data_IF_439473679832
#
_entry.id   IF_439473679832
#
_cell.length_a   1.000
_cell.length_b   1.000
_cell.length_c   1.000
_cell.angle_alpha   90.00
_cell.angle_beta   90.00
_cell.angle_gamma   90.00
#
_symmetry.space_group_name_H-M   'P 1'
#
loop_
_entity.id
_entity.type
_entity.pdbx_description
1 polymer ?
#
# COMPACT_ATOMS: atom_id res chain seq x y z
N UNK A 1 16.41 -20.02 -8.48
CA UNK A 1 16.79 -19.71 -6.72
C UNK A 1 16.90 -20.68 -5.92
N UNK A 2 16.43 -21.95 -5.92
CA UNK A 2 16.91 -22.80 -5.11
C UNK A 2 18.04 -23.33 -5.05
N UNK A 3 18.25 -24.04 -6.28
CA UNK A 3 19.89 -24.12 -7.15
C UNK A 3 20.75 -23.15 -6.29
N UNK A 4 20.76 -22.01 -6.30
CA UNK A 4 21.66 -20.79 -5.83
C UNK A 4 21.72 -21.09 -4.23
N UNK A 5 20.61 -21.17 -3.98
CA UNK A 5 20.56 -21.36 -2.15
C UNK A 5 20.95 -22.72 -2.15
N UNK A 6 21.11 -23.44 -2.47
CA UNK A 6 21.87 -24.94 -2.32
C UNK A 6 22.77 -25.45 -2.61
N UNK A 7 24.25 -24.40 -3.63
CA UNK A 7 24.77 -24.26 -4.20
C UNK A 7 25.93 -23.78 -2.84
N UNK A 8 25.37 -22.61 -2.65
CA UNK A 8 26.06 -21.77 -1.43
C UNK A 8 25.82 -22.31 0.21
N UNK A 9 25.33 -23.42 -0.04
CA UNK A 9 24.79 -24.14 1.31
C UNK A 9 23.95 -22.86 2.50
N UNK A 10 22.76 -22.08 1.91
CA UNK A 10 22.21 -21.58 2.50
C UNK A 10 20.52 -21.90 3.09
N UNK A 11 20.19 -21.38 4.19
CA UNK A 11 19.33 -22.13 4.77
C UNK A 11 17.94 -21.39 3.86
N UNK A 12 16.79 -21.86 3.97
CA UNK A 12 15.70 -21.08 3.03
C UNK A 12 14.25 -21.80 3.48
N UNK A 13 13.67 -21.56 3.77
CA UNK A 13 12.23 -21.76 4.60
C UNK A 13 11.33 -22.72 2.84
N UNK A 14 10.40 -23.33 3.10
CA UNK A 14 9.52 -24.11 2.72
C UNK A 14 7.92 -23.99 3.58
N UNK A 15 6.95 -23.68 1.85
CA UNK A 15 5.55 -23.79 2.38
C UNK A 15 5.13 -24.88 3.23
N UNK A 16 4.22 -24.64 3.97
CA UNK A 16 3.39 -25.92 4.93
C UNK A 16 2.52 -26.57 4.40
N UNK A 17 2.40 -25.49 3.10
CA UNK A 17 1.03 -26.65 2.40
C UNK A 17 1.73 -27.58 1.23
N UNK A 18 2.73 -27.18 0.40
CA UNK A 18 3.20 -27.53 -0.57
C UNK A 18 4.65 -27.82 -0.92
N UNK A 19 5.32 -27.99 0.45
CA UNK A 19 6.85 -28.02 0.70
C UNK A 19 7.65 -26.89 -0.31
N UNK A 20 7.27 -26.68 -1.21
CA UNK A 20 7.93 -25.60 -2.32
C UNK A 20 8.80 -24.78 -1.24
N UNK A 21 10.04 -24.41 -2.33
CA UNK A 21 10.56 -23.44 -1.60
C UNK A 21 9.98 -21.89 -1.65
N UNK A 22 10.13 -21.17 -0.43
CA UNK A 22 9.46 -19.86 -0.30
C UNK A 22 10.80 -19.03 0.16
N UNK A 23 10.62 -17.95 -1.21
CA UNK A 23 11.67 -17.12 -1.50
C UNK A 23 10.76 -15.50 -1.36
N UNK A 24 10.09 -15.03 -0.53
CA UNK A 24 9.45 -14.38 -0.31
C UNK A 24 10.51 -12.96 0.00
N UNK A 25 9.58 -12.05 -0.67
CA UNK A 25 10.50 -10.39 -0.46
C UNK A 25 10.92 -9.98 0.59
N UNK A 26 10.78 -10.32 1.74
CA UNK A 26 10.88 -9.97 3.08
C UNK A 26 12.44 -10.96 3.41
N UNK A 27 12.22 -12.34 2.77
CA UNK A 27 13.17 -13.31 3.54
C UNK A 27 14.30 -12.86 3.03
N UNK A 28 14.07 -12.45 1.22
CA UNK A 28 15.68 -12.37 0.26
C UNK A 28 15.96 -10.86 0.70
N UNK A 29 15.00 -9.80 0.97
CA UNK A 29 15.75 -8.26 1.08
C UNK A 29 16.34 -8.26 2.85
N UNK A 30 15.88 -9.09 3.65
CA UNK A 30 16.37 -9.56 5.09
C UNK A 30 17.92 -10.07 5.24
N UNK A 31 18.16 -10.80 3.92
CA UNK A 31 19.28 -11.98 4.07
C UNK A 31 20.16 -11.51 3.80
N UNK A 32 21.85 -11.16 4.66
CA UNK A 32 22.77 -10.30 4.39
C UNK A 32 24.23 -11.26 3.01
N UNK A 33 24.05 -12.39 2.73
CA UNK A 33 24.34 -12.70 1.62
C UNK A 33 25.07 -11.89 0.30
N UNK A 34 25.30 -10.93 -0.41
CA UNK A 34 25.91 -10.28 -1.33
C UNK A 34 24.87 -10.61 -2.22
N UNK A 35 25.06 -12.16 -2.85
CA UNK A 35 24.20 -12.59 -4.27
C UNK A 35 22.84 -12.68 -3.56
N UNK A 36 22.57 -12.78 -2.60
CA UNK A 36 20.73 -12.63 -2.35
C UNK A 36 20.12 -11.14 -2.32
N UNK A 37 20.90 -10.49 -2.12
CA UNK A 37 20.65 -9.05 -2.28
C UNK A 37 20.53 -8.95 -3.68
N UNK A 38 21.35 -8.99 -4.84
CA UNK A 38 21.69 -8.86 -5.74
C UNK A 38 20.06 -9.88 -6.17
N UNK A 39 19.88 -10.52 -5.94
CA UNK A 39 18.46 -11.49 -6.63
C UNK A 39 17.61 -10.78 -5.75
N UNK A 40 17.28 -10.28 -4.75
CA UNK A 40 15.89 -9.48 -4.39
C UNK A 40 16.27 -7.95 -5.58
N UNK A 41 16.81 -7.21 -5.55
CA UNK A 41 17.11 -5.98 -6.48
C UNK A 41 16.71 -6.72 -7.29
N UNK A 42 17.50 -7.81 -8.22
CA UNK A 42 17.06 -8.02 -9.59
C UNK A 42 15.06 -8.47 -9.71
N UNK A 43 14.67 -9.00 -8.36
CA UNK A 43 13.34 -9.41 -8.72
C UNK A 43 12.29 -8.06 -8.66
N UNK A 44 12.89 -7.17 -7.91
CA UNK A 44 12.11 -5.53 -7.73
C UNK A 44 12.57 -4.85 -8.72
N UNK A 45 13.39 -5.47 -9.59
CA UNK A 45 13.77 -4.58 -10.80
C UNK A 45 13.02 -4.92 -11.90
N UNK A 46 12.78 -6.16 -12.30
CA UNK A 46 12.12 -7.19 -12.98
C UNK A 46 10.74 -6.55 -13.06
N UNK A 47 10.05 -7.03 -11.80
CA UNK A 47 8.67 -7.07 -11.11
C UNK A 47 8.42 -5.48 -12.05
N UNK A 48 9.32 -4.27 -11.37
CA UNK A 48 8.61 -3.15 -11.79
C UNK A 48 8.62 -2.75 -13.06
N UNK A 49 9.33 -3.49 -14.19
CA UNK A 49 9.66 -3.55 -15.64
C UNK A 49 8.26 -4.34 -16.13
N UNK A 50 8.28 -5.12 -15.95
CA UNK A 50 7.17 -6.21 -16.48
C UNK A 50 5.80 -5.65 -15.98
N UNK A 51 5.52 -5.35 -14.27
CA UNK A 51 4.50 -4.70 -13.92
C UNK A 51 3.78 -3.38 -15.10
N UNK A 52 5.11 -2.60 -14.47
CA UNK A 52 4.19 -0.80 -14.70
C UNK A 52 4.87 -0.64 -16.42
N UNK A 53 6.63 -0.91 -16.65
CA UNK A 53 6.79 -0.72 -17.95
C UNK A 53 5.96 -0.94 -19.35
N UNK A 54 6.05 -2.13 -19.12
CA UNK A 54 5.41 -2.86 -20.66
C UNK A 54 4.24 -2.72 -20.12
N UNK A 55 3.39 -2.89 -19.28
CA UNK A 55 1.79 -2.25 -18.67
C UNK A 55 1.62 -0.94 -19.37
N UNK A 56 2.65 -0.21 -19.54
CA UNK A 56 2.16 1.65 -19.70
C UNK A 56 2.11 1.64 -21.39
N UNK A 57 3.62 0.67 -21.97
CA UNK A 57 3.68 0.84 -23.09
C UNK A 57 2.59 0.07 -24.37
N UNK A 58 2.02 -1.01 -23.49
CA UNK A 58 0.97 -1.89 -23.90
C UNK A 58 -0.76 -1.17 -24.12
N UNK A 59 -0.79 -0.34 -23.22
CA UNK A 59 -2.14 0.63 -23.19
C UNK A 59 -2.17 2.08 -23.53
N UNK A 60 -0.58 2.02 -23.85
CA UNK A 60 -0.72 3.70 -24.71
C UNK A 60 -1.12 3.76 -25.98
N UNK A 61 -1.92 5.00 -26.11
CA UNK A 61 -2.35 5.25 -27.27
C UNK A 61 -2.60 6.89 -27.60
N UNK A 62 -1.91 7.28 -28.80
CA UNK A 62 -1.51 8.25 -29.03
C UNK A 62 -1.25 9.50 -27.82
N UNK A 63 0.11 9.05 -26.73
CA UNK A 63 0.49 9.86 -26.17
C UNK A 63 -0.29 9.80 -24.72
N UNK A 64 -1.29 9.15 -24.55
CA UNK A 64 -1.98 8.78 -23.59
C UNK A 64 -2.20 7.17 -23.23
N UNK A 65 -2.76 7.16 -21.51
CA UNK A 65 -3.25 5.70 -21.05
C UNK A 65 -4.59 5.94 -20.79
N UNK A 66 -5.16 5.58 -21.33
CA UNK A 66 -7.17 5.59 -21.06
C UNK A 66 -7.42 4.17 -20.21
N UNK A 67 -7.32 4.13 -19.20
CA UNK A 67 -7.89 3.30 -17.72
C UNK A 67 -8.95 2.94 -17.40
N UNK A 68 -9.91 1.71 -17.41
CA UNK A 68 -11.24 1.12 -17.19
C UNK A 68 -11.05 1.57 -15.44
N UNK A 69 -12.00 2.40 -15.08
CA UNK A 69 -12.64 3.34 -14.06
C UNK A 69 -14.32 1.89 -13.65
N UNK A 70 -13.52 1.22 -12.75
CA UNK A 70 -15.01 0.39 -12.58
C UNK A 70 -15.23 0.90 -11.09
N UNK A 71 -16.71 1.58 -11.04
CA UNK A 71 -17.55 2.12 -9.88
C UNK A 71 -18.25 1.36 -9.16
N UNK A 72 -18.81 0.41 -9.79
CA UNK A 72 -19.34 -0.58 -9.08
C UNK A 72 -18.70 -1.78 -8.88
N UNK A 73 -19.35 -2.90 -8.07
CA UNK A 73 -18.88 -4.63 -8.59
C UNK A 73 -19.48 -5.05 -9.56
N UNK A 74 -19.02 -6.19 -10.45
CA UNK A 74 -19.43 -6.51 -12.11
C UNK A 74 -18.85 -7.81 -12.17
N UNK A 75 -19.15 -8.58 -13.07
CA UNK A 75 -18.09 -10.10 -12.99
C UNK A 75 -16.78 -9.42 -13.60
N UNK A 76 -16.44 -8.29 -14.43
CA UNK A 76 -15.47 -7.60 -15.30
C UNK A 76 -14.62 -7.13 -13.85
N UNK A 77 -15.10 -6.79 -12.73
CA UNK A 77 -14.55 -5.72 -12.30
C UNK A 77 -14.66 -5.15 -10.87
N UNK A 78 -14.22 -4.18 -10.23
CA UNK A 78 -14.66 -3.03 -9.18
C UNK A 78 -14.87 -3.90 -7.69
N UNK A 79 -15.29 -3.33 -6.72
CA UNK A 79 -14.91 -3.61 -5.86
C UNK A 79 -16.10 -4.25 -5.07
N UNK A 80 -16.72 -4.86 -3.48
CA UNK A 80 -17.38 -5.01 -2.65
C UNK A 80 -17.76 -3.56 -1.97
N UNK A 81 -16.80 -2.90 -1.53
CA UNK A 81 -16.66 -2.07 -0.72
C UNK A 81 -17.43 -0.69 -0.76
N UNK A 82 -17.30 -0.69 -2.50
CA UNK A 82 -18.00 0.84 -2.89
C UNK A 82 -16.63 1.63 -3.50
N UNK A 83 -15.29 1.30 -2.91
CA UNK A 83 -14.37 2.09 -4.08
C UNK A 83 -14.10 1.72 -5.28
N UNK A 84 -13.41 2.82 -6.11
CA UNK A 84 -13.38 2.54 -7.33
C UNK A 84 -12.24 1.71 -7.78
N UNK A 85 -12.03 0.58 -8.62
CA UNK A 85 -11.22 0.45 -8.66
C UNK A 85 -10.72 0.43 -10.63
N UNK A 86 -9.27 0.12 -10.69
CA UNK A 86 -9.10 0.52 -11.84
C UNK A 86 -8.26 -0.66 -13.22
N UNK A 87 -8.46 -0.92 -13.77
CA UNK A 87 -7.88 -1.94 -14.84
C UNK A 87 -7.58 -1.64 -16.33
N UNK A 88 -7.15 -2.11 -16.80
CA UNK A 88 -6.35 -2.28 -18.21
C UNK A 88 -6.17 -0.78 -18.41
N UNK A 89 -4.95 -0.04 -17.87
CA UNK A 89 -4.04 -0.77 -17.11
C UNK A 89 -4.43 -0.67 -15.50
N UNK A 90 -4.46 -0.97 -14.16
CA UNK A 90 -4.45 -1.09 -12.85
C UNK A 90 -3.41 0.09 -12.43
N UNK A 91 -3.89 1.69 -12.67
CA UNK A 91 -3.11 2.95 -12.12
C UNK A 91 -3.09 2.96 -10.88
N UNK A 92 -4.14 2.14 -10.11
CA UNK A 92 -3.82 2.22 -8.47
C UNK A 92 -2.68 1.30 -7.92
N UNK A 93 -2.20 0.44 -8.58
CA UNK A 93 -0.47 0.04 -8.41
C UNK A 93 0.47 0.89 -8.89
N UNK A 94 0.64 2.08 -9.38
CA UNK A 94 1.92 2.99 -9.43
C UNK A 94 2.36 2.84 -8.41
N UNK A 95 3.85 2.42 -8.06
CA UNK A 95 4.83 2.71 -7.12
C UNK A 95 4.53 3.74 -6.21
N UNK A 96 4.47 4.23 -4.99
CA UNK A 96 4.49 5.83 -4.17
C UNK A 96 5.62 5.34 -3.47
N UNK A 97 6.18 4.21 -2.68
CA UNK A 97 6.72 4.02 -1.60
C UNK A 97 8.19 3.74 -2.21
N UNK A 98 7.92 3.65 -2.84
CA UNK A 98 10.03 2.66 -3.26
C UNK A 98 10.20 4.45 -3.57
N UNK A 99 11.57 4.22 -3.29
CA UNK A 99 12.24 6.11 -3.20
C UNK A 99 12.91 5.85 -4.62
N UNK A 100 13.40 5.12 -5.64
CA UNK A 100 14.26 5.00 -6.37
C UNK A 100 12.87 4.57 -7.35
N UNK A 101 12.13 3.63 -7.83
CA UNK A 101 11.46 3.40 -8.80
C UNK A 101 9.94 3.87 -8.91
N UNK A 102 9.49 4.29 -7.54
CA UNK A 102 8.65 5.31 -7.69
C UNK A 102 8.45 6.59 -8.33
N UNK A 103 9.39 7.78 -7.85
CA UNK A 103 9.46 9.04 -8.65
C UNK A 103 9.80 8.32 -10.66
N UNK A 104 10.51 7.57 -10.59
CA UNK A 104 10.95 6.78 -12.09
C UNK A 104 9.53 6.90 -12.95
N UNK A 105 9.07 5.68 -12.21
CA UNK A 105 7.82 5.84 -13.15
C UNK A 105 6.90 6.78 -13.27
N UNK A 106 6.52 7.29 -11.72
CA UNK A 106 5.45 8.17 -11.67
C UNK A 106 5.89 9.33 -13.17
N UNK A 107 6.94 9.60 -12.92
CA UNK A 107 8.04 10.99 -14.32
C UNK A 107 7.03 10.58 -15.41
N UNK A 108 6.94 9.35 -15.25
CA UNK A 108 6.03 8.80 -16.99
C UNK A 108 5.00 9.63 -17.09
N UNK A 109 4.03 10.15 -16.08
CA UNK A 109 2.59 10.90 -16.33
C UNK A 109 2.86 11.97 -15.88
N UNK A 110 2.83 12.76 -17.28
CA UNK A 110 2.52 14.27 -17.32
C UNK A 110 1.42 14.92 -17.99
N UNK A 111 1.25 16.22 -17.56
CA UNK A 111 0.12 16.73 -17.71
C UNK A 111 -0.06 16.96 -19.31
N UNK A 112 -0.84 17.71 -19.89
CA UNK A 112 -1.00 17.93 -21.27
C UNK A 112 -0.33 19.43 -21.36
N UNK A 113 0.33 19.71 -22.38
CA UNK A 113 0.57 21.40 -22.36
C UNK A 113 -0.31 22.29 -22.12
N UNK A 114 0.16 23.13 -21.00
CA UNK A 114 -0.69 24.34 -20.60
C UNK A 114 -1.53 23.91 -19.17
N UNK A 115 -1.32 22.66 -18.88
CA UNK A 115 -1.89 21.91 -17.73
C UNK A 115 -1.49 21.63 -16.81
N UNK A 116 -1.61 21.71 -15.41
CA UNK A 116 -0.99 21.01 -14.45
C UNK A 116 -1.50 19.95 -13.85
N UNK A 117 -0.38 19.41 -13.02
CA UNK A 117 -1.25 18.34 -12.31
C UNK A 117 -2.12 18.69 -10.43
N UNK A 118 -3.29 18.78 -10.01
CA UNK A 118 -3.65 19.02 -8.82
C UNK A 118 -4.10 18.04 -8.38
N UNK A 119 -3.05 17.54 -7.20
CA UNK A 119 -3.23 15.96 -5.64
C UNK A 119 -4.31 17.20 -4.70
N UNK A 120 -5.13 16.29 -4.95
CA UNK A 120 -6.05 16.37 -3.59
C UNK A 120 -6.64 15.61 -2.83
N UNK A 121 -6.39 15.25 -1.33
CA UNK A 121 -6.48 14.00 -0.86
C UNK A 121 -6.93 14.65 0.62
N UNK A 122 -8.15 13.77 1.46
CA UNK A 122 -8.57 13.56 2.45
C UNK A 122 -7.72 13.67 3.59
N UNK A 123 -7.70 14.43 4.46
CA UNK A 123 -6.69 14.25 5.88
C UNK A 123 -7.40 12.94 6.59
N UNK A 124 -6.56 12.20 6.41
CA UNK A 124 -7.33 11.22 7.53
C UNK A 124 -8.78 10.69 7.63
N UNK A 125 -9.16 10.54 6.36
CA UNK A 125 -10.82 10.23 5.90
C UNK A 125 -11.43 9.55 6.77
N UNK A 126 -10.82 8.11 7.01
CA UNK A 126 -11.10 7.19 7.58
C UNK A 126 -11.14 6.88 9.02
N UNK A 127 -10.46 7.63 10.08
CA UNK A 127 -10.34 7.79 11.35
C UNK A 127 -11.78 8.78 11.28
N UNK A 128 -11.64 10.14 10.06
CA UNK A 128 -12.70 10.81 10.93
C UNK A 128 -14.45 10.28 10.70
N UNK A 129 -14.65 9.53 9.68
CA UNK A 129 -15.76 8.68 9.62
C UNK A 129 -16.01 7.52 10.80
N UNK A 130 -14.84 6.94 11.27
CA UNK A 130 -14.84 5.74 12.21
C UNK A 130 -15.08 6.68 13.82
N UNK A 131 -14.47 8.37 14.17
CA UNK A 131 -15.11 8.92 15.19
C UNK A 131 -17.00 9.57 14.90
N UNK A 132 -16.76 10.17 13.50
CA UNK A 132 -18.68 9.97 13.62
C UNK A 132 -19.41 9.46 13.88
N UNK A 133 -19.03 8.07 13.11
CA UNK A 133 -20.12 7.28 13.21
C UNK A 133 -20.20 6.45 14.67
N UNK A 134 -18.94 6.37 16.07
CA UNK A 134 -18.89 5.99 17.24
C UNK A 134 -19.30 7.41 18.24
N UNK A 135 -19.12 8.52 17.56
CA UNK A 135 -20.29 9.52 18.05
C UNK A 135 -21.93 9.64 18.16
N UNK A 136 -22.34 8.97 17.50
CA UNK A 136 -23.43 8.16 17.24
C UNK A 136 -24.17 7.77 18.41
N UNK A 137 -23.19 7.03 19.27
CA UNK A 137 -23.66 6.21 20.15
C UNK A 137 -23.28 7.14 21.53
N UNK A 138 -23.64 8.20 21.41
CA UNK A 138 -23.41 9.37 22.64
C UNK A 138 -22.30 9.19 23.49
N UNK A 139 -21.78 8.52 23.27
CA UNK A 139 -19.86 8.27 24.42
C UNK A 139 -19.33 9.21 24.68
N UNK A 140 -18.78 10.22 25.74
CA UNK A 140 -18.41 11.49 26.08
C UNK A 140 -17.06 11.51 25.56
N UNK A 141 -16.56 10.22 25.85
CA UNK A 141 -15.10 10.22 25.36
C UNK A 141 -14.63 10.53 23.71
N UNK A 142 -15.74 10.03 22.87
CA UNK A 142 -15.71 10.20 21.89
C UNK A 142 -15.99 11.60 21.30
N UNK A 143 -16.75 12.07 21.66
CA UNK A 143 -17.11 13.88 21.68
C UNK A 143 -15.84 14.51 21.76
N UNK A 144 -14.92 14.14 22.34
CA UNK A 144 -13.83 15.37 23.06
C UNK A 144 -12.58 14.80 21.02
N UNK A 145 -12.63 13.68 20.88
CA UNK A 145 -12.09 13.36 19.74
C UNK A 145 -12.68 13.96 18.06
N UNK A 146 -14.42 14.06 18.21
CA UNK A 146 -14.96 15.31 16.92
C UNK A 146 -14.68 16.45 17.38
N UNK A 147 -14.82 17.06 18.44
CA UNK A 147 -14.51 18.52 19.10
C UNK A 147 -13.25 18.97 18.14
N UNK A 148 -12.11 17.82 18.72
CA UNK A 148 -10.72 17.70 18.08
C UNK A 148 -10.53 18.14 16.63
N UNK A 149 -10.99 17.15 15.93
CA UNK A 149 -11.40 17.16 14.77
C UNK A 149 -12.27 18.55 14.17
N UNK A 150 -12.88 18.79 14.10
CA UNK A 150 -13.80 20.33 14.07
C UNK A 150 -13.35 21.47 14.49
N UNK A 151 -12.48 21.32 15.34
CA UNK A 151 -11.05 22.93 15.28
C UNK A 151 -10.03 22.76 14.40
N UNK A 152 -9.94 21.40 13.67
CA UNK A 152 -8.94 21.63 12.64
C UNK A 152 -7.66 20.78 12.88
N UNK A 153 -7.11 20.23 14.07
CA UNK A 153 -6.09 19.95 14.01
C UNK A 153 -5.53 18.51 14.65
N UNK A 154 -6.32 17.40 14.79
CA UNK A 154 -6.93 16.74 15.42
C UNK A 154 -6.46 15.49 14.39
N UNK A 155 -4.52 15.42 14.89
CA UNK A 155 -4.25 13.52 14.62
C UNK A 155 -4.22 12.65 15.04
N UNK A 156 -5.38 12.26 14.97
CA UNK A 156 -5.85 10.47 15.50
C UNK A 156 -4.66 9.61 15.67
N UNK A 157 -3.86 10.22 14.80
CA UNK A 157 -2.62 8.79 14.63
C UNK A 157 -1.65 9.08 15.52
N UNK A 158 -1.29 10.31 15.72
CA UNK A 158 -0.55 11.14 17.14
C UNK A 158 -1.45 11.06 17.93
N UNK A 159 -2.24 11.27 18.45
CA UNK A 159 -2.93 11.02 19.59
C UNK A 159 -2.93 9.39 20.35
N UNK A 160 -3.35 8.37 19.59
CA UNK A 160 -2.72 6.87 19.97
C UNK A 160 -1.03 6.90 19.89
N UNK A 161 -0.13 7.17 19.01
CA UNK A 161 1.01 7.66 19.11
C UNK A 161 1.89 8.27 20.82
N UNK A 162 0.99 8.96 20.86
CA UNK A 162 1.16 9.68 22.83
C UNK A 162 0.74 8.98 23.55
N UNK A 163 -0.14 7.74 23.51
CA UNK A 163 -0.88 7.12 24.56
C UNK A 163 0.09 5.72 24.56
N UNK A 164 0.01 5.68 23.52
CA UNK A 164 0.85 4.04 23.52
C UNK A 164 2.45 4.46 23.49
N UNK A 165 2.84 5.56 23.40
CA UNK A 165 4.45 5.91 23.54
C UNK A 165 4.98 5.03 21.94
N UNK A 166 4.44 5.12 21.36
CA UNK A 166 5.30 4.43 19.91
C UNK A 166 5.29 5.55 18.90
N UNK A 167 6.31 5.47 17.77
CA UNK A 167 6.17 6.29 16.68
C UNK A 167 4.59 6.63 15.81
N UNK A 168 4.36 7.63 15.31
CA UNK A 168 3.42 7.81 15.00
C UNK A 168 3.11 6.72 13.70
N UNK A 169 4.05 6.46 12.68
CA UNK A 169 3.85 5.45 11.57
C UNK A 169 3.81 4.48 12.05
N UNK A 170 3.81 3.95 13.30
CA UNK A 170 3.42 2.47 14.15
C UNK A 170 1.99 2.59 14.12
N UNK A 171 1.69 3.67 15.01
CA UNK A 171 0.61 3.98 15.58
C UNK A 171 -0.48 3.95 14.44
N UNK A 172 -0.09 4.88 13.29
CA UNK A 172 -0.84 4.69 12.16
C UNK A 172 -0.92 3.29 11.34
N UNK A 173 -0.01 2.29 11.54
CA UNK A 173 -0.51 0.70 10.95
C UNK A 173 -1.52 0.61 11.75
N UNK A 174 -1.34 0.22 13.20
CA UNK A 174 -2.39 -0.15 13.88
C UNK A 174 -3.31 0.37 13.89
N UNK A 175 -3.67 1.83 13.93
CA UNK A 175 -5.00 2.28 13.99
C UNK A 175 -5.89 1.52 12.58
N UNK A 176 -4.90 1.88 11.49
CA UNK A 176 -5.86 1.05 10.18
C UNK A 176 -6.03 -0.65 10.58
N UNK A 177 -5.25 -1.30 10.91
CA UNK A 177 -5.23 -2.15 11.33
C UNK A 177 -6.55 -2.77 12.01
N UNK A 178 -6.40 -1.73 13.22
CA UNK A 178 -7.87 -2.19 14.08
C UNK A 178 -9.10 -1.88 13.34
N UNK A 179 -8.90 -0.72 13.09
CA UNK A 179 -10.36 -0.50 11.85
C UNK A 179 -10.73 -1.70 10.82
N UNK A 180 -9.92 -2.13 10.57
CA UNK A 180 -10.53 -3.45 9.51
C UNK A 180 -10.38 -4.63 10.15
N UNK A 181 -10.43 -4.97 11.50
CA UNK A 181 -10.93 -6.03 12.43
C UNK A 181 -9.27 -7.17 12.88
N UNK A 182 -8.07 -5.65 12.92
CA UNK A 182 -7.39 -6.88 13.37
C UNK A 182 -7.33 -6.86 14.78
N UNK A 183 -7.32 -8.75 14.64
CA UNK A 183 -7.52 -9.17 16.58
C UNK A 183 -5.69 -9.10 16.95
N UNK A 184 -5.71 -9.41 18.47
CA UNK A 184 -5.09 -9.43 19.12
C UNK A 184 -3.42 -10.26 18.89
N UNK A 185 -3.51 -11.54 18.04
CA UNK A 185 -2.62 -12.48 17.59
C UNK A 185 -1.89 -11.33 16.47
N UNK A 186 -2.35 -10.86 15.75
CA UNK A 186 -1.72 -10.06 14.51
C UNK A 186 -1.25 -8.83 15.30
N UNK A 187 -1.61 -8.01 16.32
CA UNK A 187 -0.85 -6.88 16.33
C UNK A 187 0.34 -7.53 17.40
N UNK A 188 0.01 -8.58 18.06
CA UNK A 188 1.53 -9.03 18.58
C UNK A 188 2.56 -9.15 17.42
N UNK A 189 2.40 -9.86 16.96
CA UNK A 189 3.41 -10.37 15.44
C UNK A 189 4.29 -8.93 14.65
#
# INVERSE_FOLDING_TARGET
>A
IEKVFQKLSLPYERTEKTNSPSFTKNFLSSHEHPLVQCIAKAREINKAHTTFIDTIIKYEHKGRIHADINQIRSDSGGTVTGRFSYSNPNLQQIPARNKDLGPLIRSLFIPESGCEWGCFDYNQQEPRLVVHYASLDQDASVFNVKNAYNEGDADFHTIVANMAQIPRTQAKTINLGLFYGMGKAKLQA
#
